data_IF_134891199251
#
_entry.id   IF_134891199251
#
_cell.length_a   1.000
_cell.length_b   1.000
_cell.length_c   1.000
_cell.angle_alpha   90.00
_cell.angle_beta   90.00
_cell.angle_gamma   90.00
#
_symmetry.space_group_name_H-M   'P 1'
#
loop_
_entity.id
_entity.type
_entity.pdbx_description
1 polymer ?
#
# COMPACT_ATOMS: atom_id res chain seq x y z
N UNK A 1 60.56 -22.58 3.82
CA UNK A 1 60.32 -21.30 3.78
C UNK A 1 59.35 -20.87 2.05
N UNK A 2 58.03 -20.88 2.68
CA UNK A 2 57.19 -20.66 1.81
C UNK A 2 56.54 -19.69 1.92
N UNK A 3 56.17 -19.27 0.51
CA UNK A 3 55.60 -17.84 0.25
C UNK A 3 54.42 -17.44 0.65
N UNK A 4 54.03 -16.38 1.11
CA UNK A 4 52.78 -15.93 1.34
C UNK A 4 51.80 -16.00 0.18
N UNK A 5 50.32 -16.33 0.45
CA UNK A 5 49.27 -16.21 -1.07
C UNK A 5 48.95 -14.82 -1.07
N UNK A 6 48.75 -14.25 -2.29
CA UNK A 6 48.71 -13.06 -2.45
C UNK A 6 46.75 -13.34 -2.15
N UNK A 7 46.49 -12.33 -1.28
CA UNK A 7 44.75 -11.80 -0.85
C UNK A 7 44.36 -11.41 -2.64
N UNK A 8 43.46 -12.26 -3.38
CA UNK A 8 42.76 -10.84 -4.29
C UNK A 8 41.65 -10.28 -3.20
N UNK A 9 41.66 -8.72 -3.59
CA UNK A 9 41.32 -7.66 -3.25
C UNK A 9 39.78 -7.47 -4.21
N UNK A 10 38.85 -8.16 -3.89
CA UNK A 10 37.39 -8.29 -4.40
C UNK A 10 37.00 -6.73 -5.53
N UNK A 11 37.69 -5.60 -4.15
CA UNK A 11 37.47 -4.12 -4.73
C UNK A 11 38.04 -4.28 -6.36
N UNK A 12 39.19 -4.99 -6.46
CA UNK A 12 40.27 -5.05 -7.74
C UNK A 12 39.57 -5.66 -9.09
N UNK A 13 38.55 -6.58 -8.69
CA UNK A 13 37.73 -6.96 -9.84
C UNK A 13 36.34 -6.26 -10.51
N UNK A 14 36.10 -5.04 -9.30
CA UNK A 14 35.10 -3.98 -9.94
C UNK A 14 35.28 -3.09 -10.65
N UNK A 15 36.73 -2.32 -10.01
CA UNK A 15 37.03 -1.77 -10.96
C UNK A 15 37.71 -1.82 -12.20
N UNK A 16 37.87 -3.25 -12.82
CA UNK A 16 38.77 -3.69 -13.60
C UNK A 16 37.59 -4.23 -15.07
N UNK A 17 36.02 -4.27 -14.27
CA UNK A 17 34.78 -4.05 -14.97
C UNK A 17 33.77 -3.02 -15.44
N UNK A 18 34.96 -1.87 -15.13
CA UNK A 18 34.24 -0.47 -15.28
C UNK A 18 33.14 -0.19 -14.04
N UNK A 19 32.79 -0.55 -13.32
CA UNK A 19 31.97 -0.07 -11.75
C UNK A 19 32.93 -0.05 -11.29
N UNK A 20 32.75 2.10 -10.88
CA UNK A 20 33.23 2.72 -9.99
C UNK A 20 32.10 2.25 -8.89
N UNK A 21 32.03 2.29 -7.70
CA UNK A 21 31.91 2.42 -6.53
C UNK A 21 31.40 3.97 -6.25
N UNK A 22 30.13 4.08 -5.85
CA UNK A 22 29.69 5.58 -6.19
C UNK A 22 30.49 6.39 -5.44
N UNK A 23 30.80 6.25 -3.77
CA UNK A 23 32.38 6.55 -3.22
C UNK A 23 33.13 7.33 -3.81
N UNK A 24 33.36 6.90 -5.04
CA UNK A 24 34.64 7.18 -5.85
C UNK A 24 34.55 8.87 -6.43
N UNK A 25 33.15 8.74 -7.11
CA UNK A 25 32.33 10.29 -7.83
C UNK A 25 33.21 11.66 -6.82
N UNK A 26 34.23 12.04 -6.91
CA UNK A 26 33.96 13.58 -6.54
C UNK A 26 32.87 14.37 -7.15
N UNK A 27 32.24 15.09 -5.94
CA UNK A 27 30.93 15.94 -6.45
C UNK A 27 31.22 17.22 -7.06
N UNK A 28 30.14 17.37 -7.78
CA UNK A 28 30.44 18.59 -9.05
C UNK A 28 30.64 20.01 -8.24
N UNK A 29 31.48 20.82 -8.61
CA UNK A 29 31.22 21.89 -8.13
C UNK A 29 29.82 22.55 -8.42
N UNK A 30 29.14 23.00 -7.46
CA UNK A 30 28.24 24.18 -7.38
C UNK A 30 26.74 23.42 -6.96
N UNK A 31 26.83 22.74 -5.61
CA UNK A 31 25.53 21.80 -5.35
C UNK A 31 24.86 22.84 -4.63
N UNK A 32 23.63 23.34 -4.78
CA UNK A 32 22.29 24.40 -4.76
C UNK A 32 22.11 23.90 -2.97
N UNK A 33 21.15 24.77 -2.20
CA UNK A 33 21.38 24.48 -0.92
C UNK A 33 20.63 23.31 -0.41
N UNK A 34 21.01 22.88 0.89
CA UNK A 34 19.87 22.26 1.50
C UNK A 34 18.50 22.41 1.96
N UNK A 35 18.11 21.47 1.32
CA UNK A 35 16.27 21.38 1.62
C UNK A 35 16.65 21.30 3.05
N UNK A 36 15.76 22.28 4.24
CA UNK A 36 15.44 22.07 5.40
C UNK A 36 15.12 20.96 6.40
N UNK A 37 15.04 19.77 5.84
CA UNK A 37 14.94 18.85 5.93
C UNK A 37 15.74 17.51 5.82
N UNK A 38 15.43 16.61 6.81
CA UNK A 38 16.92 15.42 7.34
C UNK A 38 16.47 14.52 6.70
N UNK A 39 17.23 13.45 6.52
CA UNK A 39 16.62 12.29 5.81
C UNK A 39 15.66 11.13 7.01
N UNK A 40 15.44 11.76 8.23
CA UNK A 40 14.58 11.33 8.82
C UNK A 40 13.45 11.62 8.57
N UNK A 41 13.16 12.65 8.40
CA UNK A 41 11.70 13.69 7.71
C UNK A 41 11.32 12.41 6.53
N UNK A 42 12.37 12.19 5.30
CA UNK A 42 11.79 11.80 4.41
C UNK A 42 11.83 10.10 4.61
N UNK A 43 12.29 9.43 5.56
CA UNK A 43 11.96 8.10 6.11
C UNK A 43 10.49 7.90 6.33
N UNK A 44 10.26 9.15 7.71
CA UNK A 44 9.06 9.51 8.37
C UNK A 44 7.50 9.56 7.30
N UNK A 45 8.17 10.09 6.27
CA UNK A 45 7.02 10.50 4.98
C UNK A 45 6.70 9.20 4.14
N UNK A 46 7.80 8.82 3.67
CA UNK A 46 7.93 7.49 3.38
C UNK A 46 7.20 5.98 3.84
N UNK A 47 7.36 6.49 5.11
CA UNK A 47 6.43 5.31 5.99
C UNK A 47 5.07 5.61 6.17
N UNK A 48 4.58 6.72 6.26
CA UNK A 48 3.34 7.53 6.33
C UNK A 48 3.02 7.14 4.37
N UNK A 49 3.72 7.49 3.90
CA UNK A 49 2.65 7.48 2.37
C UNK A 49 2.37 5.42 2.43
N UNK A 50 3.62 4.60 2.69
CA UNK A 50 3.02 3.43 2.17
C UNK A 50 2.19 3.11 3.23
N UNK A 51 2.09 3.82 4.58
CA UNK A 51 1.17 3.21 5.65
C UNK A 51 -0.31 3.57 5.14
N UNK A 52 -0.62 4.89 4.58
CA UNK A 52 -1.98 5.22 3.90
C UNK A 52 -2.36 4.07 2.83
N UNK A 53 -1.43 4.00 1.95
CA UNK A 53 -1.17 2.92 0.47
C UNK A 53 -1.98 1.63 1.30
N UNK A 54 -1.09 1.00 2.04
CA UNK A 54 -1.54 -0.21 2.73
C UNK A 54 -2.98 -0.41 3.46
N UNK A 55 -3.29 0.50 3.86
CA UNK A 55 -4.70 0.58 4.21
C UNK A 55 -5.64 0.68 3.21
N UNK A 56 -5.31 1.17 2.07
CA UNK A 56 -5.94 1.43 1.12
C UNK A 56 -6.04 0.25 0.17
N UNK A 57 -5.25 -0.23 0.00
CA UNK A 57 -5.03 -1.79 -0.53
C UNK A 57 -5.69 -2.99 -0.13
N UNK A 58 -5.43 -3.13 1.83
CA UNK A 58 -5.96 -3.80 2.03
C UNK A 58 -7.62 -3.41 2.46
N UNK A 59 -8.13 -2.16 2.20
CA UNK A 59 -9.64 -2.35 1.62
C UNK A 59 -9.96 -2.92 -0.21
N UNK A 60 -9.09 -3.82 -0.97
CA UNK A 60 -9.44 -3.77 -1.57
C UNK A 60 -9.13 -2.84 -3.10
N UNK A 61 -8.56 -1.85 -2.96
CA UNK A 61 -8.68 -0.57 -3.95
C UNK A 61 -7.78 -1.05 -5.10
N UNK A 62 -7.71 -0.76 -6.30
CA UNK A 62 -6.93 -1.01 -7.32
C UNK A 62 -5.73 -0.80 -7.46
N UNK A 63 -4.26 -1.37 -7.95
CA UNK A 63 -3.24 -1.56 -7.60
C UNK A 63 -2.61 -0.18 -8.05
N UNK A 64 -2.78 0.34 -9.35
CA UNK A 64 -2.96 1.82 -9.81
C UNK A 64 -3.10 3.00 -8.86
N UNK A 65 -4.20 2.86 -8.25
CA UNK A 65 -4.62 3.84 -7.49
C UNK A 65 -4.07 3.66 -5.94
N UNK A 66 -3.14 2.51 -5.57
CA UNK A 66 -2.71 2.70 -4.50
C UNK A 66 -1.00 3.08 -4.51
N UNK A 67 -0.21 3.01 -5.83
CA UNK A 67 0.67 3.61 -6.55
C UNK A 67 0.68 4.98 -6.35
N UNK A 68 -0.44 5.67 -7.38
CA UNK A 68 -0.63 6.66 -7.29
C UNK A 68 -0.85 7.64 -6.09
N UNK A 69 -1.63 6.69 -5.00
CA UNK A 69 -1.52 7.84 -3.65
C UNK A 69 -0.87 7.71 -3.25
N UNK A 70 0.51 6.74 -3.14
CA UNK A 70 2.14 6.83 -2.65
C UNK A 70 2.65 8.23 -3.46
N UNK A 71 2.71 8.16 -4.90
CA UNK A 71 3.36 9.18 -5.69
C UNK A 71 3.05 10.44 -5.56
N UNK A 72 1.50 10.48 -5.29
CA UNK A 72 0.68 12.12 -4.98
C UNK A 72 0.86 12.62 -3.41
N UNK A 73 1.02 11.79 -2.82
CA UNK A 73 1.14 11.96 -1.17
C UNK A 73 2.75 12.62 -1.29
N UNK A 74 3.63 12.20 -1.92
CA UNK A 74 5.26 12.33 -1.59
C UNK A 74 5.52 13.40 -2.41
N UNK A 75 5.11 13.79 -4.01
CA UNK A 75 5.16 15.01 -4.72
C UNK A 75 4.72 15.84 -4.28
N UNK A 76 3.00 15.82 -2.95
CA UNK A 76 2.47 17.18 -2.58
C UNK A 76 4.05 17.61 -0.82
N UNK A 77 4.61 16.97 -0.64
CA UNK A 77 5.29 17.47 -0.04
C UNK A 77 6.91 17.79 -0.17
N UNK A 78 7.25 17.64 -1.73
CA UNK A 78 7.73 18.29 -2.33
C UNK A 78 8.86 17.62 -3.04
N UNK A 79 9.02 16.02 -3.17
CA UNK A 79 9.86 15.40 -3.59
C UNK A 79 9.67 15.03 -4.64
N UNK A 80 10.43 15.26 -6.14
CA UNK A 80 9.84 14.86 -6.93
C UNK A 80 10.09 13.66 -7.96
N UNK A 81 11.16 12.91 -7.20
CA UNK A 81 11.85 11.72 -7.75
C UNK A 81 11.34 10.63 -6.88
N UNK A 82 10.38 9.68 -7.35
CA UNK A 82 9.16 8.82 -6.63
C UNK A 82 8.96 7.52 -7.86
N UNK A 83 9.54 6.67 -6.99
CA UNK A 83 9.10 5.30 -7.82
C UNK A 83 8.49 4.20 -6.82
N UNK A 84 6.95 4.02 -7.44
CA UNK A 84 6.84 2.93 -6.77
C UNK A 84 6.06 2.15 -7.87
N UNK A 85 5.10 0.49 -7.10
CA UNK A 85 5.58 -0.65 -7.61
C UNK A 85 4.52 -1.83 -6.68
N UNK A 86 2.93 -1.72 -6.78
CA UNK A 86 2.51 -2.53 -5.92
C UNK A 86 1.51 -3.52 -6.74
N UNK A 87 1.81 -4.74 -5.99
CA UNK A 87 1.05 -5.80 -6.13
C UNK A 87 0.09 -6.00 -5.14
N UNK A 88 -0.61 -7.08 -5.13
CA UNK A 88 -1.55 -7.39 -3.96
C UNK A 88 -1.05 -8.04 -2.63
N UNK A 89 -0.43 -8.49 -2.80
CA UNK A 89 1.16 -9.09 -1.76
C UNK A 89 2.05 -7.87 -1.14
N UNK A 90 2.53 -6.78 -1.93
CA UNK A 90 3.12 -6.32 -1.52
C UNK A 90 3.25 -4.71 -2.55
N UNK A 91 4.16 -3.78 -1.33
CA UNK A 91 4.15 -2.32 -2.03
C UNK A 91 5.53 -2.18 -1.62
N UNK A 92 6.08 -1.69 -3.00
CA UNK A 92 7.60 -1.14 -2.94
C UNK A 92 7.14 0.45 -3.54
N UNK A 93 8.21 1.02 -2.49
CA UNK A 93 8.24 3.06 -2.72
C UNK A 93 9.70 3.19 -2.57
N UNK A 94 10.12 3.83 -3.23
CA UNK A 94 11.12 4.94 -3.57
C UNK A 94 11.39 6.17 -3.48
N UNK A 95 11.88 7.15 -2.93
CA UNK A 95 12.13 8.21 -3.11
C UNK A 95 13.32 8.45 -3.11
N UNK A 96 13.90 10.07 -4.07
CA UNK A 96 15.19 10.09 -3.96
C UNK A 96 15.20 11.34 -3.76
N UNK A 97 16.31 11.99 -2.25
CA UNK A 97 16.45 13.38 -2.32
C UNK A 97 18.07 13.42 -1.93
N UNK A 98 18.72 14.26 -2.17
CA UNK A 98 19.85 14.94 -2.23
C UNK A 98 20.73 13.85 -1.89
N UNK A 99 20.83 12.96 -3.40
CA UNK A 99 21.64 11.65 -3.51
C UNK A 99 21.62 10.37 -2.67
N UNK A 100 20.33 10.64 -1.40
CA UNK A 100 20.12 9.57 -0.73
C UNK A 100 18.84 8.63 -1.58
N UNK A 101 18.66 7.30 -1.82
CA UNK A 101 17.95 6.55 -1.95
C UNK A 101 17.08 5.74 -0.88
N UNK A 102 16.04 6.60 -0.39
CA UNK A 102 15.19 5.88 0.92
C UNK A 102 13.78 4.76 -0.08
N UNK A 103 14.42 3.37 0.03
CA UNK A 103 13.36 2.46 -0.29
C UNK A 103 12.34 1.69 1.06
N UNK A 104 11.26 1.61 0.81
CA UNK A 104 10.64 0.57 1.39
C UNK A 104 9.89 0.06 0.58
N UNK A 105 10.11 -1.13 1.30
CA UNK A 105 8.81 -2.84 1.16
C UNK A 105 8.19 -2.92 2.27
N UNK A 106 6.82 -3.30 1.77
CA UNK A 106 5.53 -3.87 2.64
C UNK A 106 4.61 -4.73 2.41
N UNK A 107 5.44 -5.99 2.73
CA UNK A 107 4.23 -7.50 2.60
C UNK A 107 3.13 -6.91 3.24
N UNK A 108 2.05 -7.51 2.50
CA UNK A 108 0.65 -7.84 3.22
C UNK A 108 0.11 -8.87 3.17
N UNK A 109 -0.64 -9.28 4.49
CA UNK A 109 -0.91 -10.84 4.77
C UNK A 109 -2.76 -11.20 4.26
N UNK A 110 -3.43 -9.72 4.05
CA UNK A 110 -4.88 -10.25 3.98
C UNK A 110 -5.33 -8.72 3.39
N UNK A 111 -5.86 -8.52 2.46
CA UNK A 111 -7.03 -7.78 1.90
C UNK A 111 -8.41 -8.42 1.57
N UNK A 112 -9.20 -7.43 1.91
CA UNK A 112 -11.16 -7.86 1.67
C UNK A 112 -11.82 -6.42 1.02
N UNK A 113 -12.77 -6.38 0.68
CA UNK A 113 -13.10 -5.72 -0.21
C UNK A 113 -14.47 -4.93 1.02
N UNK A 114 -13.82 -3.74 1.17
CA UNK A 114 -14.20 -2.56 1.76
C UNK A 114 -14.75 -1.19 1.02
N UNK A 115 -15.85 -1.11 0.78
CA UNK A 115 -15.83 0.28 -0.13
C UNK A 115 -15.74 1.08 1.19
N UNK A 116 -16.76 1.53 2.09
CA UNK A 116 -16.16 2.82 2.73
C UNK A 116 -15.21 3.14 3.01
N UNK A 117 -14.06 2.09 3.09
CA UNK A 117 -12.43 2.29 3.75
C UNK A 117 -11.52 2.48 2.35
N UNK A 118 -12.22 2.52 1.45
CA UNK A 118 -11.89 2.96 -0.05
C UNK A 118 -11.94 4.17 -0.37
N UNK A 119 -12.85 4.73 0.37
CA UNK A 119 -13.32 6.03 -0.16
C UNK A 119 -12.77 6.69 1.01
N UNK A 120 -13.07 6.07 2.41
CA UNK A 120 -12.00 7.42 3.04
C UNK A 120 -10.92 7.40 3.49
N UNK A 121 -9.98 6.44 2.97
CA UNK A 121 -8.55 6.70 2.71
C UNK A 121 -8.54 7.55 1.49
N UNK A 122 -8.89 7.14 0.35
CA UNK A 122 -8.80 8.31 -0.90
C UNK A 122 -9.31 9.68 -0.12
N UNK A 123 -10.41 9.81 0.10
CA UNK A 123 -10.83 11.70 1.00
C UNK A 123 -9.47 12.08 1.67
N UNK A 124 -8.68 10.95 2.83
CA UNK A 124 -8.17 11.09 3.23
C UNK A 124 -6.32 12.12 2.56
N UNK A 125 -6.28 10.57 1.33
CA UNK A 125 -5.25 11.29 0.61
C UNK A 125 -4.76 12.70 -0.40
N UNK A 126 -6.49 12.94 -0.59
CA UNK A 126 -6.80 13.96 -1.13
C UNK A 126 -6.49 15.19 -0.35
N UNK A 127 -7.26 15.24 1.03
CA UNK A 127 -6.87 16.27 1.79
C UNK A 127 -5.96 16.20 2.08
N UNK A 128 -4.92 15.74 2.93
CA UNK A 128 -3.53 15.06 3.24
C UNK A 128 -2.57 16.19 1.23
N UNK A 129 -2.69 15.79 0.25
CA UNK A 129 -2.53 16.31 -0.47
C UNK A 129 -2.41 17.73 -0.69
N UNK A 130 -3.64 18.31 -0.28
CA UNK A 130 -4.32 19.83 -0.72
C UNK A 130 -3.87 20.41 0.88
N UNK A 131 -4.09 19.95 2.05
CA UNK A 131 -3.19 20.71 3.09
C UNK A 131 -2.04 20.67 3.34
N UNK A 132 -1.35 19.25 2.79
CA UNK A 132 -0.10 19.26 3.62
C UNK A 132 0.54 19.53 5.36
N UNK A 133 -0.90 18.60 5.86
CA UNK A 133 -0.38 19.00 7.43
C UNK A 133 1.01 18.42 8.28
N UNK A 134 1.42 18.69 8.90
CA UNK A 134 2.87 18.34 9.14
C UNK A 134 2.72 16.47 9.78
N UNK A 135 3.78 15.64 9.28
CA UNK A 135 3.62 14.22 9.94
C UNK A 135 2.82 14.03 10.83
N UNK A 136 2.98 14.59 12.25
CA UNK A 136 2.78 13.95 13.15
C UNK A 136 0.79 14.11 13.18
N UNK A 137 0.35 14.84 12.48
CA UNK A 137 -0.97 15.36 12.19
C UNK A 137 -1.25 15.05 11.23
N UNK A 138 -0.81 14.25 10.26
CA UNK A 138 -0.89 13.14 9.15
C UNK A 138 -1.56 11.84 9.62
N UNK A 139 -0.44 11.43 10.51
CA UNK A 139 -0.56 10.17 11.45
C UNK A 139 -1.84 9.78 12.14
N UNK A 140 -2.16 11.44 12.92
CA UNK A 140 -3.27 11.19 14.09
C UNK A 140 -4.92 11.19 12.72
N UNK A 141 -5.02 11.98 11.58
CA UNK A 141 -5.69 12.04 10.77
C UNK A 141 -6.06 10.27 10.39
N UNK A 142 -5.13 10.23 9.86
CA UNK A 142 -4.81 8.19 9.60
C UNK A 142 -5.15 7.47 10.72
N UNK A 143 -5.01 7.61 11.50
CA UNK A 143 -5.43 6.78 12.76
C UNK A 143 -6.96 6.98 13.01
N UNK A 144 -7.53 8.42 13.24
CA UNK A 144 -9.11 8.63 12.88
C UNK A 144 -9.84 7.99 12.34
N UNK A 145 -9.10 8.13 10.70
CA UNK A 145 -10.06 7.41 9.31
C UNK A 145 -9.54 5.93 9.81
N UNK A 146 -8.83 5.19 10.44
CA UNK A 146 -8.95 3.65 10.55
C UNK A 146 -10.04 3.59 11.80
N UNK A 147 -10.62 4.20 12.96
CA UNK A 147 -11.97 4.21 13.56
C UNK A 147 -12.80 4.64 12.79
N UNK A 148 -12.87 5.34 11.87
CA UNK A 148 -14.06 5.53 11.27
C UNK A 148 -14.61 4.70 10.17
N UNK A 149 -13.85 4.31 9.62
CA UNK A 149 -14.26 2.60 8.69
C UNK A 149 -15.42 1.73 9.10
N UNK A 150 -16.52 1.53 8.76
CA UNK A 150 -17.55 1.10 8.97
C UNK A 150 -17.19 -0.33 9.25
N UNK A 151 -17.78 -0.99 9.89
CA UNK A 151 -17.75 -2.05 10.14
C UNK A 151 -19.66 -3.07 10.14
N UNK A 152 -19.32 -3.96 9.07
CA UNK A 152 -20.99 -4.44 9.77
C UNK A 152 -21.14 -5.91 10.49
N UNK A 153 -21.87 -5.84 11.40
CA UNK A 153 -22.22 -7.14 11.89
C UNK A 153 -22.97 -8.03 11.26
N UNK A 154 -22.64 -9.44 11.74
CA UNK A 154 -23.32 -10.72 10.87
C UNK A 154 -23.94 -10.52 10.45
N UNK A 155 -25.22 -10.14 10.98
CA UNK A 155 -26.49 -10.09 10.81
C UNK A 155 -26.94 -9.13 9.60
N UNK A 156 -26.19 -8.04 9.45
CA UNK A 156 -26.04 -7.11 8.52
C UNK A 156 -25.56 -8.29 6.70
N UNK A 157 -24.17 -8.52 7.15
CA UNK A 157 -23.96 -9.13 5.96
C UNK A 157 -24.73 -10.31 5.76
N UNK A 158 -25.29 -11.50 6.71
CA UNK A 158 -26.29 -12.52 5.94
C UNK A 158 -27.61 -11.67 5.48
N UNK A 159 -27.97 -10.92 5.69
CA UNK A 159 -29.39 -10.17 5.20
C UNK A 159 -28.71 -9.77 4.04
N UNK A 160 -28.03 -8.48 3.49
CA UNK A 160 -27.16 -8.28 2.45
C UNK A 160 -26.89 -9.42 1.36
N UNK A 161 -26.19 -10.31 1.86
CA UNK A 161 -26.21 -11.92 1.37
C UNK A 161 -27.34 -12.24 0.59
N UNK A 162 -28.11 -12.81 1.58
CA UNK A 162 -29.93 -13.00 1.17
C UNK A 162 -30.21 -12.14 0.27
N UNK A 163 -30.43 -10.96 0.24
CA UNK A 163 -30.81 -9.85 -0.51
C UNK A 163 -30.78 -9.80 -1.83
N UNK A 164 -28.82 -9.60 -1.72
CA UNK A 164 -28.36 -10.36 -2.94
C UNK A 164 -28.73 -11.41 -3.99
N UNK A 165 -28.66 -12.09 -3.24
CA UNK A 165 -29.09 -13.39 -4.21
C UNK A 165 -30.78 -13.87 -4.32
N UNK A 166 -31.62 -13.17 -3.64
CA UNK A 166 -32.90 -13.06 -3.91
C UNK A 166 -33.23 -11.68 -4.99
N UNK A 167 -32.39 -10.88 -4.81
CA UNK A 167 -32.22 -9.60 -6.18
C UNK A 167 -31.84 -10.43 -7.35
N UNK A 168 -31.20 -10.88 -6.95
CA UNK A 168 -30.96 -11.62 -8.95
C UNK A 168 -31.58 -12.97 -9.53
N UNK A 169 -32.23 -13.68 -8.19
CA UNK A 169 -33.15 -14.69 -8.61
C UNK A 169 -34.15 -14.08 -9.65
N UNK A 170 -34.73 -12.67 -9.16
CA UNK A 170 -36.04 -11.97 -10.06
C UNK A 170 -35.20 -11.33 -11.16
N UNK A 171 -33.82 -10.68 -11.03
CA UNK A 171 -33.15 -10.03 -12.41
C UNK A 171 -33.17 -11.36 -13.39
N UNK A 172 -32.61 -12.65 -12.86
CA UNK A 172 -32.95 -13.41 -14.06
C UNK A 172 -34.15 -13.97 -14.89
N UNK A 173 -34.87 -13.62 -13.95
CA UNK A 173 -36.68 -13.73 -14.13
C UNK A 173 -37.42 -14.90 -13.78
N UNK A 174 -36.83 -15.37 -12.81
CA UNK A 174 -37.35 -15.92 -11.72
C UNK A 174 -38.84 -15.76 -10.75
N UNK A 175 -39.46 -16.62 -10.77
CA UNK A 175 -40.64 -16.76 -9.74
C UNK A 175 -40.43 -16.42 -8.18
N UNK A 176 -41.13 -16.02 -7.49
CA UNK A 176 -40.87 -15.66 -6.05
C UNK A 176 -40.51 -17.10 -5.28
N UNK A 177 -40.56 -18.36 -5.74
CA UNK A 177 -39.82 -19.20 -5.15
C UNK A 177 -38.89 -19.41 -5.17
N UNK A 178 -38.19 -19.24 -6.59
CA UNK A 178 -36.91 -19.31 -7.31
C UNK A 178 -35.97 -18.19 -6.48
N UNK A 179 -36.53 -16.91 -6.59
CA UNK A 179 -35.59 -15.95 -6.32
C UNK A 179 -35.34 -16.40 -3.79
N UNK A 180 -36.30 -16.53 -3.65
CA UNK A 180 -36.50 -16.91 -2.31
C UNK A 180 -35.37 -17.95 -1.77
N UNK A 181 -35.09 -19.35 -3.30
CA UNK A 181 -34.46 -20.35 -2.83
C UNK A 181 -32.93 -19.26 -3.49
N UNK A 182 -32.71 -18.71 -4.41
CA UNK A 182 -31.82 -18.28 -4.41
C UNK A 182 -30.81 -17.23 -3.26
N UNK A 183 -32.18 -16.73 -2.97
CA UNK A 183 -31.78 -15.75 -0.97
C UNK A 183 -30.85 -16.80 -0.31
N UNK A 184 -31.80 -17.71 -0.26
CA UNK A 184 -30.96 -19.00 1.19
C UNK A 184 -29.11 -19.85 0.40
N UNK A 185 -29.33 -19.62 -0.68
CA UNK A 185 -28.15 -20.10 -1.25
C UNK A 185 -27.31 -18.68 -1.12
N UNK A 186 -27.98 -17.41 -1.22
CA UNK A 186 -26.71 -16.20 -0.88
C UNK A 186 -26.08 -16.60 0.55
N UNK A 187 -27.56 -16.51 1.35
CA UNK A 187 -26.82 -16.73 3.40
C UNK A 187 -26.12 -17.88 3.14
N UNK A 188 -25.94 -19.41 2.19
CA UNK A 188 -25.49 -20.35 2.21
C UNK A 188 -23.78 -20.00 1.77
N UNK A 189 -23.65 -19.39 1.10
CA UNK A 189 -22.98 -19.14 0.22
C UNK A 189 -21.64 -18.20 1.41
N UNK A 190 -22.46 -16.96 1.24
CA UNK A 190 -21.68 -16.28 3.04
C UNK A 190 -20.99 -17.02 3.89
N UNK A 191 -22.04 -18.25 4.60
CA UNK A 191 -21.58 -19.02 5.68
C UNK A 191 -20.80 -19.67 4.98
N UNK A 192 -20.66 -20.48 4.06
CA UNK A 192 -19.54 -20.63 3.54
C UNK A 192 -18.43 -20.09 3.37
N UNK A 193 -18.33 -18.45 2.58
CA UNK A 193 -16.92 -17.70 2.58
C UNK A 193 -16.39 -17.30 4.10
N UNK A 194 -17.36 -17.31 5.26
CA UNK A 194 -17.11 -17.12 6.47
C UNK A 194 -15.93 -18.41 7.17
N UNK A 195 -16.66 -19.48 6.98
CA UNK A 195 -16.09 -20.83 7.60
C UNK A 195 -14.83 -20.74 6.93
N UNK A 196 -14.36 -20.63 5.93
CA UNK A 196 -12.99 -20.83 4.68
C UNK A 196 -12.21 -19.85 5.87
N UNK A 197 -12.36 -18.47 5.65
CA UNK A 197 -11.97 -17.27 6.37
C UNK A 197 -10.95 -18.02 7.90
N UNK A 198 -11.91 -18.98 8.58
CA UNK A 198 -11.38 -19.25 9.54
C UNK A 198 -10.25 -20.20 9.38
N UNK A 199 -10.86 -21.35 8.93
CA UNK A 199 -9.31 -22.10 8.05
C UNK A 199 -8.06 -21.37 7.52
N UNK A 200 -7.91 -20.32 7.26
CA UNK A 200 -6.88 -19.24 6.22
C UNK A 200 -6.29 -20.40 5.11
N UNK A 201 -7.63 -21.26 4.56
CA UNK A 201 -7.13 -21.65 3.61
C UNK A 201 -6.45 -21.15 2.03
N UNK A 202 -6.63 -19.74 2.27
CA UNK A 202 -5.93 -18.76 1.48
C UNK A 202 -4.73 -17.78 1.84
N UNK A 203 -4.14 -18.48 3.21
CA UNK A 203 -2.79 -17.90 4.17
C UNK A 203 -1.74 -17.99 3.42
#
# INVERSE_FOLDING_TARGET
>A
MAAPKKKHNISDLFIKKGFMPYSAVEPADGEKPHDEHDEAYYEELLEFAVALANRLQSCGAETYRVEETITRIIEAYGVEKVDTFVIPSSIMASLETNDVVLTKIRRLKSGGTMLDGIERYSALCRRICIEKPDLITARKLLTETDRSVREYGPVIYYLAAFLIGFGFGFFFGGKFAEALAAGICGIATGASLKFMGRFRANA
#
